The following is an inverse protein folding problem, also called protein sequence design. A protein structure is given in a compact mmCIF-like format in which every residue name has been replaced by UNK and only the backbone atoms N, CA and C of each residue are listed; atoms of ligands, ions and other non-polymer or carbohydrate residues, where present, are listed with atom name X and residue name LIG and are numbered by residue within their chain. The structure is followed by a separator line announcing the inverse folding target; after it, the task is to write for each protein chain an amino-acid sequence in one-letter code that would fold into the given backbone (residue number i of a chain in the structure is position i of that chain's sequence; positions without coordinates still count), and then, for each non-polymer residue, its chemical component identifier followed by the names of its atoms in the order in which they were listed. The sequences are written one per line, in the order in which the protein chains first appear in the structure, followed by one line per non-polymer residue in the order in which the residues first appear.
data_IF_918679204916
#
_entry.id   IF_918679204916
#
_cell.length_a   1.000
_cell.length_b   1.000
_cell.length_c   1.000
_cell.angle_alpha   90.00
_cell.angle_beta   90.00
_cell.angle_gamma   90.00
#
_symmetry.space_group_name_H-M   'P 1'
#
loop_
_entity.id
_entity.type
_entity.pdbx_description
1 polymer ?
#
# COMPACT_ATOMS: atom_id res chain seq x y z
N UNK A 1 34.70 45.32 17.05
CA UNK A 1 34.45 44.07 16.93
C UNK A 1 32.69 43.89 16.41
N UNK A 2 32.12 43.99 15.54
CA UNK A 2 30.79 43.00 15.09
C UNK A 2 31.63 42.18 13.84
N UNK A 3 31.07 40.92 13.91
CA UNK A 3 31.70 39.99 12.74
C UNK A 3 29.93 39.47 11.54
N UNK A 4 29.66 41.11 10.81
CA UNK A 4 28.68 40.39 10.21
C UNK A 4 28.63 41.74 8.94
N UNK A 5 29.65 41.06 7.59
CA UNK A 5 29.29 41.29 6.27
C UNK A 5 30.40 40.32 5.76
N UNK A 6 30.68 38.99 5.70
CA UNK A 6 31.24 37.85 4.18
C UNK A 6 31.18 37.20 3.83
N UNK A 7 30.15 36.79 2.79
CA UNK A 7 29.79 35.81 2.15
C UNK A 7 30.06 36.03 0.69
N UNK A 8 30.27 36.84 0.36
CA UNK A 8 29.50 37.18 -1.06
C UNK A 8 30.92 37.39 -2.34
N UNK A 9 31.91 38.53 -0.98
CA UNK A 9 33.60 37.83 -1.35
C UNK A 9 34.40 36.88 -2.06
N UNK A 10 34.14 35.76 -1.19
CA UNK A 10 34.48 34.24 -0.92
C UNK A 10 34.51 33.87 -2.49
N UNK A 11 32.96 34.04 -3.37
CA UNK A 11 32.08 33.49 -3.93
C UNK A 11 32.62 34.01 -5.65
N UNK A 12 32.55 35.15 -5.97
CA UNK A 12 33.63 36.28 -6.28
C UNK A 12 34.81 35.49 -6.93
N UNK A 13 35.72 35.80 -5.28
CA UNK A 13 37.23 35.20 -5.77
C UNK A 13 37.47 33.71 -6.38
N UNK A 14 36.65 32.51 -5.64
CA UNK A 14 36.80 31.30 -5.96
C UNK A 14 36.36 31.32 -8.17
N UNK A 15 35.50 32.27 -8.18
CA UNK A 15 34.87 32.10 -9.79
C UNK A 15 36.39 32.34 -10.40
N UNK A 16 36.93 33.72 -10.20
CA UNK A 16 37.79 34.30 -10.74
C UNK A 16 39.23 33.35 -10.56
N UNK A 17 39.33 32.77 -9.65
CA UNK A 17 40.35 32.03 -9.33
C UNK A 17 40.72 30.61 -10.47
N UNK A 18 39.20 29.75 -10.40
CA UNK A 18 38.85 29.03 -11.59
C UNK A 18 39.46 29.25 -12.86
N UNK A 19 39.08 30.36 -12.80
CA UNK A 19 38.63 30.94 -14.37
C UNK A 19 40.48 31.60 -14.69
N UNK A 20 40.76 31.90 -14.01
CA UNK A 20 42.66 32.67 -14.58
C UNK A 20 43.19 31.35 -14.42
N UNK A 21 43.11 30.74 -13.79
CA UNK A 21 44.30 29.10 -13.41
C UNK A 21 44.31 28.38 -14.82
N UNK A 22 43.27 28.68 -15.76
CA UNK A 22 43.07 27.96 -16.78
C UNK A 22 43.79 28.35 -17.95
N UNK A 23 44.21 29.29 -17.78
CA UNK A 23 45.29 30.49 -19.15
C UNK A 23 46.90 29.75 -19.37
N UNK A 24 47.00 29.33 -18.32
CA UNK A 24 48.86 28.95 -18.48
C UNK A 24 49.00 27.46 -18.61
N UNK A 25 48.37 26.28 -18.35
CA UNK A 25 48.90 25.45 -18.73
C UNK A 25 48.65 24.45 -20.01
N UNK A 26 49.94 24.40 -21.13
CA UNK A 26 49.85 23.64 -22.52
C UNK A 26 49.48 22.46 -21.98
N UNK A 27 48.93 21.14 -22.33
CA UNK A 27 49.19 20.35 -22.91
C UNK A 27 48.08 19.47 -21.96
N UNK A 28 46.83 18.75 -22.76
CA UNK A 28 45.75 18.25 -22.42
C UNK A 28 44.52 18.67 -21.49
N UNK A 29 43.41 19.14 -22.37
CA UNK A 29 42.09 19.71 -22.10
C UNK A 29 41.81 18.63 -21.01
N UNK A 30 41.91 18.47 -19.71
CA UNK A 30 40.96 18.17 -18.62
C UNK A 30 39.58 18.54 -18.62
N UNK A 31 38.67 17.82 -19.67
CA UNK A 31 37.32 17.97 -20.12
C UNK A 31 36.87 18.25 -18.21
N UNK A 32 36.71 18.99 -18.26
CA UNK A 32 35.74 19.34 -16.92
C UNK A 32 34.30 18.53 -16.95
N UNK A 33 34.19 17.84 -16.33
CA UNK A 33 33.29 17.09 -16.72
C UNK A 33 31.67 18.22 -16.58
N UNK A 34 31.25 18.29 -17.17
CA UNK A 34 30.06 18.90 -17.55
C UNK A 34 28.70 18.15 -17.48
N UNK A 35 28.59 18.05 -15.85
CA UNK A 35 27.70 17.86 -14.94
C UNK A 35 25.96 19.00 -14.69
N UNK A 36 25.30 18.60 -14.42
CA UNK A 36 24.33 19.61 -14.05
C UNK A 36 24.90 20.22 -12.64
N UNK A 37 25.09 19.39 -11.71
CA UNK A 37 25.51 20.21 -10.45
C UNK A 37 24.55 19.32 -9.36
N UNK A 38 24.30 19.69 -7.99
CA UNK A 38 23.20 19.77 -7.68
C UNK A 38 22.15 20.17 -7.84
N UNK A 39 21.11 20.35 -8.06
CA UNK A 39 19.34 21.27 -8.27
C UNK A 39 18.81 20.96 -7.24
N UNK A 40 17.94 21.99 -7.88
CA UNK A 40 16.72 21.92 -5.87
C UNK A 40 15.96 20.26 -6.59
N UNK A 41 15.84 19.69 -7.87
CA UNK A 41 15.23 18.52 -8.09
C UNK A 41 15.96 17.76 -8.05
N UNK A 42 17.21 17.44 -8.05
CA UNK A 42 17.79 16.77 -6.89
C UNK A 42 17.55 16.27 -5.72
N UNK A 43 17.76 17.56 -4.93
CA UNK A 43 17.63 17.80 -3.19
C UNK A 43 15.65 16.68 -3.24
N UNK A 44 14.89 17.48 -3.69
CA UNK A 44 14.02 16.64 -3.35
C UNK A 44 13.58 14.94 -3.86
N UNK A 45 14.35 15.00 -5.03
CA UNK A 45 14.47 13.30 -5.35
C UNK A 45 15.00 12.59 -4.30
N UNK A 46 15.96 12.88 -3.72
CA UNK A 46 17.08 12.69 -2.53
C UNK A 46 15.87 12.57 -1.39
N UNK A 47 15.59 13.61 -0.94
CA UNK A 47 14.30 13.35 0.12
C UNK A 47 13.28 12.32 -0.02
N UNK A 48 13.04 12.46 -1.23
CA UNK A 48 11.95 11.54 -1.75
C UNK A 48 12.24 9.98 -1.92
N UNK A 49 13.69 9.55 -2.02
CA UNK A 49 14.13 8.02 -2.36
C UNK A 49 14.67 7.67 -0.72
N UNK A 50 14.78 8.62 0.03
CA UNK A 50 14.68 8.38 1.48
C UNK A 50 13.49 7.83 2.56
N UNK A 51 12.75 8.54 1.91
CA UNK A 51 11.06 8.24 2.32
C UNK A 51 10.47 6.78 2.17
N UNK A 52 10.89 6.54 0.66
CA UNK A 52 10.66 5.59 0.12
C UNK A 52 11.03 4.53 0.78
N UNK A 53 12.72 4.85 0.75
CA UNK A 53 13.47 3.28 1.87
C UNK A 53 12.68 3.47 2.83
N UNK A 54 12.78 4.20 3.62
CA UNK A 54 11.75 4.30 5.41
C UNK A 54 10.55 3.22 5.40
N UNK A 55 9.54 3.86 4.04
CA UNK A 55 8.72 2.75 4.04
C UNK A 55 9.02 1.61 3.69
N UNK A 56 9.64 0.68 2.91
CA UNK A 56 10.23 -0.35 2.27
C UNK A 56 10.77 -1.15 3.86
N UNK A 57 11.74 -0.04 4.72
CA UNK A 57 12.09 -0.76 5.94
C UNK A 57 10.87 -1.29 6.86
N UNK A 58 9.85 -0.02 7.36
CA UNK A 58 8.83 -0.72 7.82
C UNK A 58 7.82 -1.72 7.03
N UNK A 59 7.78 -1.88 6.11
CA UNK A 59 6.99 -3.43 5.37
C UNK A 59 7.79 -4.05 5.74
N UNK A 60 9.17 -4.00 5.56
CA UNK A 60 9.98 -5.20 5.81
C UNK A 60 10.24 -5.83 6.99
N UNK A 61 9.97 -5.15 8.20
CA UNK A 61 9.74 -5.13 9.65
C UNK A 61 7.96 -5.47 9.41
N UNK A 62 7.56 -5.26 9.16
CA UNK A 62 6.17 -5.84 9.17
C UNK A 62 5.90 -7.44 8.52
N UNK A 63 6.43 -7.96 7.52
CA UNK A 63 6.40 -9.07 6.74
C UNK A 63 7.28 -10.12 7.27
N UNK A 64 8.39 -9.26 8.36
CA UNK A 64 9.05 -10.53 9.66
C UNK A 64 7.74 -10.78 10.69
N UNK A 65 7.31 -9.82 10.56
CA UNK A 65 6.20 -10.04 11.87
C UNK A 65 4.65 -11.10 11.38
N UNK A 66 4.98 -11.09 10.53
CA UNK A 66 3.55 -12.05 9.67
C UNK A 66 3.51 -13.42 9.50
N UNK A 67 4.36 -14.26 9.64
CA UNK A 67 5.22 -15.41 9.55
C UNK A 67 3.65 -16.54 10.01
N UNK A 68 3.20 -16.21 10.68
CA UNK A 68 1.35 -16.61 10.51
C UNK A 68 0.11 -16.33 10.36
N UNK A 69 0.81 -14.90 9.00
CA UNK A 69 -0.25 -14.63 7.99
C UNK A 69 0.42 -14.81 6.69
N UNK A 70 0.59 -15.86 6.55
CA UNK A 70 1.51 -16.06 5.07
C UNK A 70 1.01 -15.23 3.76
N UNK A 71 -0.38 -15.59 3.60
CA UNK A 71 -0.99 -14.63 2.29
C UNK A 71 -0.62 -12.91 2.46
N UNK A 72 -0.89 -12.71 3.68
CA UNK A 72 -1.17 -11.00 3.28
C UNK A 72 0.69 -11.14 3.42
N UNK A 73 1.24 -11.63 4.05
CA UNK A 73 2.91 -11.51 4.23
C UNK A 73 3.19 -11.45 2.66
N UNK A 74 2.92 -12.69 2.03
CA UNK A 74 3.30 -12.25 0.53
C UNK A 74 2.77 -11.09 -0.30
N UNK A 75 1.63 -10.33 -0.10
CA UNK A 75 1.32 -9.19 -0.30
C UNK A 75 2.18 -7.81 0.20
N UNK A 76 2.53 -8.06 1.18
CA UNK A 76 3.57 -7.27 2.18
C UNK A 76 4.76 -7.40 1.10
N UNK A 77 5.36 -8.56 0.96
CA UNK A 77 6.28 -8.53 0.09
C UNK A 77 6.06 -8.13 -1.60
N UNK A 78 5.10 -8.01 -2.19
CA UNK A 78 5.04 -7.81 -3.17
C UNK A 78 4.96 -6.35 -3.40
N UNK A 79 4.27 -5.49 -2.74
CA UNK A 79 4.43 -3.83 -2.29
C UNK A 79 5.84 -3.63 -2.25
N UNK A 80 7.19 -4.24 -1.30
CA UNK A 80 8.18 -4.06 -1.47
C UNK A 80 8.91 -4.25 -2.61
N UNK A 81 8.86 -4.98 -3.24
CA UNK A 81 9.07 -5.14 -4.94
C UNK A 81 8.81 -4.43 -5.63
N UNK A 82 7.93 -4.03 -5.47
CA UNK A 82 6.96 -3.00 -6.19
C UNK A 82 7.74 -1.83 -6.38
N UNK A 83 7.99 -1.18 -4.46
CA UNK A 83 8.74 0.17 -4.37
C UNK A 83 10.07 -0.09 -4.90
N UNK A 84 10.80 -1.59 -4.92
CA UNK A 84 11.94 -1.29 -5.30
C UNK A 84 12.83 -1.41 -6.30
N UNK A 85 11.19 -1.63 -7.33
CA UNK A 85 11.35 -1.21 -8.80
C UNK A 85 11.09 -0.28 -9.38
N UNK A 86 9.99 0.76 -8.37
CA UNK A 86 9.95 1.72 -8.73
C UNK A 86 11.40 2.92 -8.11
N UNK A 87 12.44 2.35 -7.57
CA UNK A 87 13.33 3.43 -6.60
C UNK A 87 14.49 3.25 -8.14
N UNK A 88 14.40 1.60 -8.86
CA UNK A 88 15.53 1.33 -9.71
C UNK A 88 15.07 2.17 -11.11
N UNK A 89 13.97 2.08 -11.14
CA UNK A 89 13.43 2.60 -12.62
C UNK A 89 13.64 4.42 -12.49
N UNK A 90 13.34 5.03 -11.56
CA UNK A 90 14.03 6.34 -11.40
C UNK A 90 14.97 6.49 -10.90
N UNK A 91 15.88 5.85 -10.84
CA UNK A 91 17.48 6.05 -11.00
C UNK A 91 18.30 5.65 -12.39
N UNK A 92 17.36 4.73 -12.63
CA UNK A 92 17.91 4.85 -14.32
C UNK A 92 17.50 6.13 -14.86
N UNK A 93 16.00 6.52 -14.71
CA UNK A 93 15.74 8.18 -15.23
C UNK A 93 16.45 8.96 -15.67
N UNK A 94 17.07 9.12 -13.55
CA UNK A 94 18.11 10.05 -13.60
C UNK A 94 19.81 9.75 -13.82
N UNK A 95 19.71 8.97 -14.59
CA UNK A 95 21.47 8.61 -15.26
C UNK A 95 21.05 9.11 -16.28
N UNK A 96 20.21 8.48 -17.10
CA UNK A 96 19.73 9.22 -18.65
C UNK A 96 19.57 10.51 -19.05
N UNK A 97 18.65 11.17 -17.66
CA UNK A 97 19.02 12.53 -17.87
C UNK A 97 20.21 13.26 -17.51
N UNK A 98 21.08 12.53 -17.02
CA UNK A 98 21.98 13.61 -16.69
C UNK A 98 23.53 13.03 -17.97
N UNK A 99 23.41 11.90 -18.21
CA UNK A 99 23.82 11.61 -19.42
C UNK A 99 23.32 12.34 -20.95
N UNK A 100 22.37 12.60 -21.06
CA UNK A 100 21.98 13.49 -22.34
C UNK A 100 22.05 15.21 -21.66
N UNK A 101 22.28 15.49 -20.76
CA UNK A 101 22.52 16.66 -20.21
C UNK A 101 23.89 16.94 -20.86
N UNK A 102 24.94 16.05 -20.30
CA UNK A 102 26.35 15.98 -20.33
C UNK A 102 26.35 15.82 -21.97
N UNK A 103 26.11 15.35 -22.97
CA UNK A 103 26.02 15.14 -24.35
C UNK A 103 25.84 16.87 -24.64
N UNK A 104 24.59 17.19 -24.20
CA UNK A 104 23.97 18.29 -25.23
C UNK A 104 24.63 19.59 -24.35
N UNK A 105 25.27 19.09 -23.43
CA UNK A 105 26.15 20.32 -22.87
C UNK A 105 27.69 20.55 -23.57
N UNK A 106 28.11 19.37 -23.31
CA UNK A 106 29.11 19.37 -24.39
C UNK A 106 29.15 19.55 -25.80
N UNK A 107 28.15 19.69 -26.54
CA UNK A 107 27.82 19.97 -28.13
C UNK A 107 27.96 20.88 -28.28
N UNK A 108 27.01 22.13 -27.35
CA UNK A 108 27.09 23.12 -26.85
C UNK A 108 28.43 23.93 -26.52
N UNK A 109 29.08 23.26 -26.10
CA UNK A 109 30.44 24.05 -25.50
C UNK A 109 31.19 24.19 -27.06
N UNK A 110 31.60 23.31 -27.37
CA UNK A 110 31.91 22.96 -28.77
C UNK A 110 31.57 23.59 -30.23
N UNK A 111 30.70 23.81 -30.09
CA UNK A 111 29.71 24.83 -30.88
C UNK A 111 30.43 26.25 -30.97
N UNK A 112 30.15 26.52 -29.54
CA UNK A 112 30.58 27.89 -29.22
C UNK A 112 31.84 27.91 -29.31
N UNK A 113 32.65 27.11 -29.09
CA UNK A 113 34.30 27.44 -29.10
C UNK A 113 35.05 27.98 -30.35
N UNK A 114 34.31 26.88 -31.30
CA UNK A 114 34.28 27.36 -32.66
C UNK A 114 33.89 28.69 -33.11
N UNK A 115 32.55 29.25 -32.70
CA UNK A 115 32.06 30.39 -32.84
C UNK A 115 33.12 31.45 -32.70
N UNK A 116 33.16 31.29 -31.50
CA UNK A 116 34.10 32.71 -30.70
C UNK A 116 35.51 32.53 -31.19
N UNK A 117 36.28 31.18 -31.48
CA UNK A 117 37.49 31.55 -32.26
C UNK A 117 37.37 32.11 -33.54
N UNK A 118 36.22 31.68 -34.71
CA UNK A 118 36.31 32.59 -35.71
C UNK A 118 35.78 33.78 -35.53
N UNK A 119 35.22 34.38 -34.40
CA UNK A 119 34.74 35.82 -34.54
C UNK A 119 36.06 36.76 -33.74
N UNK A 120 36.68 35.86 -33.06
CA UNK A 120 37.87 36.35 -32.56
C UNK A 120 39.11 36.93 -33.38
N UNK A 121 39.10 36.02 -35.00
CA UNK A 121 39.64 36.02 -36.00
C UNK A 121 39.34 37.28 -36.93
N UNK A 122 38.00 36.87 -37.28
CA UNK A 122 37.61 38.54 -37.60
C UNK A 122 38.02 39.59 -36.94
N UNK A 123 37.44 39.60 -35.37
CA UNK A 123 38.31 40.90 -34.75
C UNK A 123 39.72 40.86 -34.84
N UNK A 124 40.33 40.12 -35.27
CA UNK A 124 41.98 40.75 -35.59
C UNK A 124 42.39 41.20 -36.60
N UNK A 125 40.92 40.41 -37.93
CA UNK A 125 41.66 41.44 -39.21
C UNK A 125 40.95 42.63 -39.17
N UNK A 126 40.16 42.73 -38.46
CA UNK A 126 39.63 44.27 -38.79
C UNK A 126 40.32 45.15 -37.63
N UNK A 127 40.77 44.88 -36.55
CA UNK A 127 42.23 45.31 -36.16
C UNK A 127 43.16 46.02 -36.76
N UNK A 128 43.66 44.91 -37.66
CA UNK A 128 45.18 44.80 -38.91
C UNK A 128 44.74 45.68 -39.61
N UNK A 129 43.83 46.05 -40.13
CA UNK A 129 43.74 47.42 -41.02
C UNK A 129 44.16 48.44 -41.28
N UNK A 130 44.43 49.34 -42.24
CA UNK A 130 44.73 51.01 -42.06
C UNK A 130 44.32 51.54 -42.81
N UNK A 131 43.33 52.53 -42.44
CA UNK A 131 42.61 52.86 -40.53
C UNK A 131 42.15 51.61 -40.39
N UNK A 132 42.42 51.30 -38.78
CA UNK A 132 41.52 50.51 -38.79
C UNK A 132 39.60 50.45 -38.50
N UNK A 133 39.18 49.16 -38.86
CA UNK A 133 37.63 49.05 -39.47
C UNK A 133 36.81 49.35 -37.71
N UNK A 134 36.69 50.34 -37.28
CA UNK A 134 36.39 50.31 -35.89
C UNK A 134 34.77 50.09 -36.45
N UNK A 135 33.95 49.90 -37.01
CA UNK A 135 32.56 49.78 -37.13
C UNK A 135 32.38 47.99 -37.47
N UNK A 136 33.32 47.37 -37.79
CA UNK A 136 33.72 45.96 -38.40
C UNK A 136 33.58 45.34 -36.54
N UNK A 137 34.61 46.61 -35.95
CA UNK A 137 35.33 46.04 -34.41
C UNK A 137 34.00 45.81 -33.82
N UNK A 138 33.37 46.82 -33.57
CA UNK A 138 32.41 46.86 -32.73
C UNK A 138 30.99 46.25 -32.91
N UNK A 139 30.64 45.91 -34.35
CA UNK A 139 29.79 44.48 -34.65
C UNK A 139 30.42 43.25 -33.93
N UNK A 140 31.37 43.26 -34.47
CA UNK A 140 32.18 41.97 -33.87
C UNK A 140 32.21 41.46 -32.52
N UNK A 141 32.49 42.73 -31.72
CA UNK A 141 32.31 42.75 -30.33
C UNK A 141 30.80 42.29 -29.82
N UNK A 142 30.03 42.56 -30.35
CA UNK A 142 28.47 42.44 -30.37
C UNK A 142 27.89 41.26 -30.58
N UNK A 143 28.11 41.03 -31.60
CA UNK A 143 28.39 38.71 -32.01
C UNK A 143 28.87 37.93 -30.78
N UNK A 144 30.54 38.60 -30.18
CA UNK A 144 30.57 37.71 -29.28
C UNK A 144 29.85 37.86 -28.01
N UNK A 145 29.57 39.06 -27.67
CA UNK A 145 28.34 38.90 -26.52
C UNK A 145 27.25 38.29 -26.49
N UNK A 146 26.81 38.58 -27.59
CA UNK A 146 25.44 37.35 -28.15
C UNK A 146 26.04 36.32 -28.00
N UNK A 147 26.73 35.73 -28.20
CA UNK A 147 27.20 34.18 -28.94
C UNK A 147 27.06 33.92 -27.24
N UNK A 148 27.95 34.42 -26.21
CA UNK A 148 28.21 33.99 -25.03
C UNK A 148 26.63 34.17 -24.37
N UNK A 149 25.73 34.66 -24.74
CA UNK A 149 24.14 35.28 -23.72
C UNK A 149 23.64 33.84 -24.58
N UNK A 150 23.81 33.82 -25.98
CA UNK A 150 22.70 32.67 -26.85
C UNK A 150 23.40 30.94 -25.86
N UNK A 151 24.73 31.10 -25.82
CA UNK A 151 25.17 29.83 -25.00
C UNK A 151 25.06 29.34 -23.36
N UNK A 152 24.97 30.47 -22.63
CA UNK A 152 24.23 30.94 -21.23
C UNK A 152 23.07 30.23 -21.19
N UNK A 153 21.96 30.46 -22.38
CA UNK A 153 20.48 30.78 -22.54
C UNK A 153 20.27 29.00 -22.63
N UNK A 154 21.10 28.19 -23.69
CA UNK A 154 20.69 27.47 -23.75
C UNK A 154 21.28 25.84 -22.98
N UNK A 155 22.14 26.60 -21.66
CA UNK A 155 23.01 25.66 -21.06
C UNK A 155 21.39 25.49 -19.48
N UNK A 156 20.84 27.11 -19.77
CA UNK A 156 20.34 27.33 -18.69
C UNK A 156 18.70 26.50 -19.17
N UNK A 157 18.45 26.48 -20.52
CA UNK A 157 17.45 25.36 -21.12
C UNK A 157 17.77 24.01 -20.53
N UNK A 158 18.65 23.44 -20.83
CA UNK A 158 19.18 22.12 -20.61
C UNK A 158 19.29 21.54 -19.01
N UNK A 159 19.56 22.80 -17.90
CA UNK A 159 19.30 22.39 -16.96
C UNK A 159 17.78 21.73 -16.82
N UNK A 160 16.95 22.95 -17.15
CA UNK A 160 15.20 23.35 -16.63
C UNK A 160 14.95 21.66 -17.71
N UNK A 161 15.38 21.30 -18.76
CA UNK A 161 15.53 19.81 -19.05
C UNK A 161 15.47 18.91 -18.23
N UNK A 162 16.53 18.81 -17.38
CA UNK A 162 17.22 17.79 -16.77
C UNK A 162 16.25 17.83 -15.32
N UNK A 163 16.20 18.89 -14.74
CA UNK A 163 14.96 19.27 -13.43
C UNK A 163 13.92 18.91 -14.09
N UNK A 164 13.38 18.89 -14.84
CA UNK A 164 11.87 18.42 -15.12
C UNK A 164 12.06 16.59 -15.26
N UNK A 165 12.49 16.09 -15.63
CA UNK A 165 13.14 14.40 -15.72
C UNK A 165 13.37 14.28 -14.35
N UNK A 166 14.26 14.78 -13.77
CA UNK A 166 14.19 14.81 -12.46
C UNK A 166 13.05 14.47 -11.10
N UNK A 167 11.96 15.53 -11.57
CA UNK A 167 10.82 15.81 -10.98
C UNK A 167 10.22 14.90 -10.98
N UNK A 168 10.29 14.60 -12.10
CA UNK A 168 9.21 13.37 -12.97
C UNK A 168 9.43 12.05 -12.23
N UNK A 169 10.79 12.05 -11.45
CA UNK A 169 11.09 10.92 -11.06
C UNK A 169 10.99 10.82 -9.76
N UNK A 170 11.08 11.63 -9.33
CA UNK A 170 10.86 11.76 -7.45
C UNK A 170 9.37 11.95 -7.43
N UNK A 171 8.73 12.37 -8.09
CA UNK A 171 7.18 12.22 -7.95
C UNK A 171 6.41 10.85 -8.01
N UNK A 172 7.07 10.24 -9.13
CA UNK A 172 7.29 8.54 -9.25
C UNK A 172 7.39 7.72 -7.97
N UNK A 173 8.45 8.11 -7.40
CA UNK A 173 9.13 7.88 -5.21
C UNK A 173 7.83 8.65 -4.59
N UNK A 174 7.48 9.67 -4.79
CA UNK A 174 6.49 10.00 -3.35
C UNK A 174 5.24 9.26 -4.10
N UNK A 175 4.60 8.72 -5.22
CA UNK A 175 3.44 8.09 -5.30
C UNK A 175 3.25 6.77 -4.57
N UNK A 176 4.45 6.21 -5.00
CA UNK A 176 4.69 5.26 -3.99
C UNK A 176 4.47 5.20 -2.63
N UNK A 177 5.46 5.96 -2.23
CA UNK A 177 5.35 6.11 -0.81
C UNK A 177 3.97 6.10 0.09
N UNK A 178 3.62 7.26 -1.04
CA UNK A 178 1.79 7.73 -0.60
C UNK A 178 1.47 6.43 -0.47
N UNK A 179 1.37 5.42 -1.72
CA UNK A 179 0.02 4.16 -1.74
C UNK A 179 0.85 3.06 -0.41
N UNK A 180 2.10 2.78 -0.25
CA UNK A 180 2.27 2.11 0.56
C UNK A 180 2.24 3.02 2.33
N UNK A 181 2.42 4.01 2.55
CA UNK A 181 1.69 4.47 3.72
C UNK A 181 -0.35 4.16 4.22
N UNK A 182 -0.96 4.67 2.32
CA UNK A 182 -2.58 4.43 2.61
C UNK A 182 -2.57 2.95 2.63
N UNK A 183 -2.16 1.84 2.55
CA UNK A 183 -2.74 0.53 2.68
C UNK A 183 -1.98 -0.13 3.98
N UNK A 184 -1.18 0.94 4.55
CA UNK A 184 -0.29 -0.03 6.28
C UNK A 184 -1.38 -0.71 6.99
N UNK A 185 -2.44 0.17 7.61
CA UNK A 185 -3.06 -0.31 8.54
C UNK A 185 -4.10 -1.46 7.73
N UNK A 186 -4.67 -1.13 6.90
CA UNK A 186 -5.13 -2.08 6.61
C UNK A 186 -5.14 -3.57 6.05
N UNK A 187 -3.54 -4.08 5.97
CA UNK A 187 -2.36 -4.90 5.66
C UNK A 187 -2.35 -5.81 7.03
N UNK A 188 -1.99 -4.43 7.97
CA UNK A 188 -1.56 -5.44 9.63
C UNK A 188 -3.52 -5.69 10.09
N UNK A 189 -4.64 -4.69 9.83
CA UNK A 189 -5.97 -5.33 10.03
C UNK A 189 -6.45 -6.77 9.23
N UNK A 190 -5.83 -6.90 7.80
CA UNK A 190 -6.07 -8.22 7.07
C UNK A 190 -4.94 -9.44 7.65
N UNK A 191 -3.85 -9.08 8.14
CA UNK A 191 -2.88 -10.09 8.86
C UNK A 191 -3.47 -10.63 10.14
N UNK A 192 -4.48 -9.87 10.82
CA UNK A 192 -5.21 -9.99 12.02
C UNK A 192 -6.20 -11.35 12.20
N UNK A 193 -7.07 -10.59 11.22
CA UNK A 193 -7.83 -11.37 10.41
C UNK A 193 -7.49 -12.77 9.96
N UNK A 194 -6.35 -12.81 8.88
CA UNK A 194 -5.73 -14.05 8.50
C UNK A 194 -6.03 -15.02 9.84
N UNK A 195 -4.95 -15.04 10.77
CA UNK A 195 -4.98 -15.50 12.04
C UNK A 195 -6.05 -15.71 12.48
N UNK A 196 -7.23 -15.13 13.04
CA UNK A 196 -8.45 -15.04 13.51
C UNK A 196 -8.99 -16.01 13.07
N UNK A 197 -9.17 -16.26 11.55
CA UNK A 197 -9.89 -17.15 10.60
C UNK A 197 -9.07 -18.46 10.79
N UNK A 198 -7.89 -18.62 11.06
CA UNK A 198 -7.28 -20.03 10.72
C UNK A 198 -7.25 -20.37 12.31
N UNK A 199 -7.33 -19.64 13.31
CA UNK A 199 -7.93 -19.79 14.93
C UNK A 199 -9.17 -20.68 14.76
N UNK A 200 -10.44 -19.81 13.94
CA UNK A 200 -11.84 -20.27 14.26
C UNK A 200 -11.11 -21.54 13.39
N UNK A 201 -11.09 -21.85 12.30
CA UNK A 201 -10.70 -22.92 11.20
C UNK A 201 -10.58 -24.07 12.51
N UNK A 202 -9.47 -23.82 12.97
CA UNK A 202 -8.82 -24.57 14.22
C UNK A 202 -9.71 -25.32 15.14
N UNK A 203 -10.44 -24.75 15.57
CA UNK A 203 -11.71 -24.57 16.66
C UNK A 203 -12.54 -24.71 16.23
N UNK A 204 -13.41 -24.13 15.12
CA UNK A 204 -14.84 -24.96 14.83
C UNK A 204 -14.48 -26.65 13.77
N UNK A 205 -13.53 -26.76 13.23
CA UNK A 205 -13.32 -27.70 13.31
C UNK A 205 -13.17 -29.30 13.83
N UNK A 206 -12.48 -28.55 15.37
CA UNK A 206 -12.23 -29.45 16.61
C UNK A 206 -14.13 -29.68 16.82
N UNK A 207 -14.91 -28.73 17.13
CA UNK A 207 -16.28 -28.58 17.38
C UNK A 207 -17.01 -29.87 16.72
N UNK A 208 -16.91 -29.36 15.00
CA UNK A 208 -17.39 -30.40 14.24
C UNK A 208 -17.50 -31.83 14.60
N UNK A 209 -16.15 -32.19 14.77
CA UNK A 209 -15.89 -34.08 14.77
C UNK A 209 -16.29 -34.38 16.48
N UNK A 210 -16.40 -33.18 16.92
CA UNK A 210 -17.29 -33.79 18.55
C UNK A 210 -18.41 -33.84 18.14
N UNK A 211 -19.24 -33.61 17.35
CA UNK A 211 -20.45 -33.98 17.05
C UNK A 211 -20.88 -35.17 16.78
N UNK A 212 -22.37 -35.78 16.99
CA UNK A 212 -22.39 -37.03 17.16
C UNK A 212 -22.61 -36.93 15.43
N UNK A 213 -22.75 -38.46 14.62
CA UNK A 213 -23.64 -38.41 13.48
C UNK A 213 -24.71 -38.15 13.25
N UNK A 214 -25.81 -37.88 13.77
CA UNK A 214 -26.94 -37.45 13.84
C UNK A 214 -27.20 -36.03 13.85
N UNK A 215 -26.11 -35.35 14.91
CA UNK A 215 -25.88 -33.83 14.72
C UNK A 215 -25.14 -33.10 13.62
N UNK A 216 -24.58 -34.60 12.74
CA UNK A 216 -23.47 -33.54 11.35
C UNK A 216 -24.49 -33.87 10.31
N UNK A 217 -25.43 -34.91 10.19
CA UNK A 217 -26.44 -34.89 9.03
C UNK A 217 -27.79 -33.83 9.38
N UNK A 218 -27.99 -32.82 10.57
CA UNK A 218 -28.66 -32.39 10.87
C UNK A 218 -28.69 -31.24 9.83
N UNK A 219 -29.67 -30.46 9.58
CA UNK A 219 -29.88 -29.10 8.80
C UNK A 219 -28.50 -28.40 9.14
N UNK A 220 -29.14 -28.10 10.61
CA UNK A 220 -27.97 -27.24 10.67
C UNK A 220 -26.38 -27.43 10.86
N UNK A 221 -26.28 -28.47 11.27
CA UNK A 221 -25.06 -29.44 10.62
C UNK A 221 -24.53 -29.39 9.34
N UNK A 222 -25.32 -29.58 8.38
CA UNK A 222 -25.32 -29.11 7.14
C UNK A 222 -24.70 -27.89 6.40
N UNK A 223 -25.10 -26.69 7.34
CA UNK A 223 -25.12 -25.08 7.41
C UNK A 223 -23.66 -25.18 7.78
N UNK A 224 -23.49 -25.96 8.98
CA UNK A 224 -22.19 -25.85 9.76
C UNK A 224 -21.09 -26.10 8.82
N UNK A 225 -21.03 -27.69 8.41
CA UNK A 225 -19.89 -28.42 7.24
C UNK A 225 -19.67 -27.25 5.89
N UNK A 226 -20.94 -26.65 5.59
CA UNK A 226 -20.75 -25.59 4.48
C UNK A 226 -19.91 -24.32 4.86
N UNK A 227 -20.43 -24.21 5.88
CA UNK A 227 -19.57 -22.92 7.15
C UNK A 227 -18.02 -22.90 6.90
N UNK A 228 -17.60 -24.03 7.42
CA UNK A 228 -16.48 -24.36 7.38
C UNK A 228 -15.76 -24.85 5.74
N UNK A 229 -16.22 -25.48 5.01
CA UNK A 229 -15.67 -25.64 4.11
C UNK A 229 -15.66 -24.09 3.36
N UNK A 230 -16.53 -23.05 3.01
CA UNK A 230 -16.27 -21.95 2.74
C UNK A 230 -15.16 -20.75 3.23
N UNK A 231 -15.19 -21.31 4.54
CA UNK A 231 -13.79 -20.54 4.95
C UNK A 231 -12.35 -21.16 4.97
N UNK A 232 -12.19 -22.50 4.61
CA UNK A 232 -11.36 -23.21 4.21
C UNK A 232 -11.01 -22.84 2.50
N UNK A 233 -11.82 -22.82 1.94
CA UNK A 233 -11.89 -21.94 0.92
C UNK A 233 -11.41 -20.66 0.35
N UNK A 234 -11.71 -20.07 1.79
CA UNK A 234 -11.07 -18.59 1.62
C UNK A 234 -9.50 -18.82 2.44
N UNK A 235 -9.41 -19.78 3.59
CA UNK A 235 -8.24 -20.23 4.38
C UNK A 235 -6.94 -20.65 2.92
N UNK A 236 -7.52 -21.12 1.79
CA UNK A 236 -6.55 -21.35 1.09
C UNK A 236 -6.74 -20.51 -0.49
N UNK A 237 -7.23 -19.81 -0.14
CA UNK A 237 -7.35 -19.00 -1.67
C UNK A 237 -6.35 -17.45 -1.82
N UNK A 238 -5.44 -16.84 -2.66
CA UNK A 238 -4.95 -16.02 -2.29
C UNK A 238 -5.16 -14.82 -1.70
N UNK A 239 -4.49 -13.44 -1.51
CA UNK A 239 -5.36 -12.65 -0.23
C UNK A 239 -6.16 -11.77 -1.93
N UNK A 240 -6.85 -11.53 -0.95
CA UNK A 240 -7.71 -10.25 -1.72
C UNK A 240 -8.34 -9.10 -1.33
N UNK A 241 -8.84 -9.17 -0.01
CA UNK A 241 -9.40 -7.84 1.02
C UNK A 241 -9.45 -8.56 2.03
N UNK A 242 -9.45 -7.41 2.93
CA UNK A 242 -9.84 -7.57 4.59
C UNK A 242 -11.01 -8.12 4.84
N UNK A 243 -12.68 -7.92 4.03
CA UNK A 243 -14.17 -7.90 4.43
C UNK A 243 -13.91 -9.62 3.96
N UNK A 244 -13.08 -9.70 2.66
CA UNK A 244 -13.49 -11.71 2.70
C UNK A 244 -13.06 -12.27 3.76
N UNK A 245 -11.78 -11.97 4.46
CA UNK A 245 -11.85 -12.93 6.05
C UNK A 245 -12.86 -12.66 6.88
N UNK A 246 -13.23 -11.07 7.02
CA UNK A 246 -14.21 -10.80 7.83
C UNK A 246 -15.47 -11.77 7.75
N UNK A 247 -15.99 -11.63 6.73
CA UNK A 247 -17.15 -12.25 5.66
C UNK A 247 -17.31 -13.92 6.26
N UNK A 248 -15.68 -14.63 6.44
CA UNK A 248 -15.87 -15.90 6.96
C UNK A 248 -16.21 -16.10 8.19
N UNK A 249 -15.26 -15.28 8.82
CA UNK A 249 -15.16 -15.06 10.13
C UNK A 249 -16.60 -15.56 10.94
N UNK A 250 -17.28 -14.13 10.16
CA UNK A 250 -19.09 -13.86 10.81
C UNK A 250 -19.77 -14.93 9.72
N UNK A 251 -19.76 -15.57 9.30
CA UNK A 251 -19.96 -16.56 8.81
C UNK A 251 -20.48 -18.22 9.48
N UNK A 252 -19.08 -18.33 10.07
CA UNK A 252 -19.02 -19.17 11.10
C UNK A 252 -18.59 -19.44 11.96
N UNK A 253 -18.96 -17.95 12.97
CA UNK A 253 -19.59 -17.80 14.22
C UNK A 253 -20.99 -18.00 14.41
N UNK A 254 -21.66 -17.13 13.49
CA UNK A 254 -23.35 -17.78 13.28
C UNK A 254 -23.40 -19.45 13.15
N UNK A 255 -22.85 -19.93 12.08
CA UNK A 255 -23.02 -21.25 11.83
C UNK A 255 -22.88 -22.18 12.88
N UNK A 256 -21.90 -21.84 14.23
CA UNK A 256 -21.43 -22.36 15.57
C UNK A 256 -22.57 -22.37 16.59
N UNK A 257 -23.07 -20.92 17.11
CA UNK A 257 -24.11 -20.46 17.32
C UNK A 257 -25.72 -20.98 16.80
N UNK A 258 -25.90 -21.09 15.72
CA UNK A 258 -26.85 -21.87 15.33
C UNK A 258 -26.73 -23.74 15.70
N UNK A 259 -25.54 -23.92 15.35
CA UNK A 259 -25.70 -25.28 15.79
C UNK A 259 -25.48 -25.94 17.16
N UNK A 260 -24.91 -24.70 18.06
CA UNK A 260 -24.86 -24.80 19.49
C UNK A 260 -26.37 -25.01 19.93
N UNK A 261 -26.89 -23.43 19.61
CA UNK A 261 -28.43 -23.66 19.68
C UNK A 261 -29.51 -24.70 19.64
N UNK A 262 -28.70 -25.55 18.23
CA UNK A 262 -29.84 -27.16 18.00
C UNK A 262 -29.25 -28.11 19.21
N UNK A 263 -28.14 -27.94 19.35
CA UNK A 263 -27.32 -28.95 20.00
C UNK A 263 -27.57 -29.26 21.52
N UNK A 264 -27.29 -28.14 22.33
CA UNK A 264 -28.04 -27.13 23.63
C UNK A 264 -29.85 -27.39 23.56
N UNK A 265 -30.39 -27.44 22.39
CA UNK A 265 -31.86 -27.60 22.74
C UNK A 265 -32.08 -28.69 23.91
N UNK A 266 -32.85 -28.60 24.87
CA UNK A 266 -33.49 -29.43 25.39
C UNK A 266 -34.40 -29.56 24.66
N UNK A 267 -34.45 -30.91 23.97
CA UNK A 267 -35.84 -31.34 23.52
C UNK A 267 -37.13 -31.45 24.35
N UNK A 268 -37.82 -30.52 24.30
CA UNK A 268 -39.15 -30.49 24.61
C UNK A 268 -40.24 -31.58 25.12
N UNK A 269 -39.82 -32.04 25.80
CA UNK A 269 -40.42 -33.49 25.77
C UNK A 269 -41.35 -34.02 25.14
N UNK A 270 -41.33 -34.84 24.22
CA UNK A 270 -42.03 -35.16 22.95
C UNK A 270 -43.09 -35.57 23.87
N UNK A 271 -44.12 -34.81 24.03
CA UNK A 271 -45.40 -35.84 24.44
C UNK A 271 -46.06 -36.50 23.34
N UNK A 272 -45.25 -37.68 23.73
CA UNK A 272 -46.18 -38.97 23.11
C UNK A 272 -47.59 -38.91 24.48
N UNK A 273 -48.95 -38.30 23.82
CA UNK A 273 -49.74 -38.51 24.48
C UNK A 273 -49.21 -37.97 26.06
N UNK A 274 -49.32 -36.75 26.39
CA UNK A 274 -49.07 -36.23 27.59
C UNK A 274 -50.52 -37.25 28.74
N UNK A 275 -50.05 -38.14 29.95
CA UNK A 275 -50.84 -38.47 30.82
C UNK A 275 -51.41 -37.14 31.38
N UNK A 276 -52.91 -37.46 32.12
CA UNK A 276 -53.68 -36.40 33.09
C UNK A 276 -53.79 -36.97 34.26
N UNK A 277 -53.63 -35.72 35.41
CA UNK A 277 -53.84 -36.37 36.39
C UNK A 277 -55.08 -35.98 36.40
N UNK A 278 -56.42 -36.77 36.73
CA UNK A 278 -57.57 -36.77 36.95
C UNK A 278 -58.37 -36.59 38.32
N UNK A 279 -58.52 -35.72 39.04
CA UNK A 279 -59.13 -35.13 40.43
C UNK A 279 -60.93 -34.87 40.08
N UNK A 280 -61.50 -35.47 41.02
CA UNK A 280 -62.92 -34.85 41.24
C UNK A 280 -62.78 -32.83 41.97
N UNK A 281 -64.16 -32.43 41.43
CA UNK A 281 -63.95 -31.28 41.79
C UNK A 281 -63.91 -30.70 43.29
N UNK A 282 -63.63 -31.70 44.67
CA UNK A 282 -63.53 -31.48 45.77
C UNK A 282 -62.34 -31.68 45.92
N UNK A 283 -61.07 -32.02 45.04
CA UNK A 283 -59.89 -32.25 44.77
C UNK A 283 -59.34 -33.62 44.97
N UNK A 284 -60.16 -34.65 45.34
CA UNK A 284 -59.69 -35.68 45.20
C UNK A 284 -59.15 -36.68 44.37
N UNK A 285 -57.86 -37.23 43.75
CA UNK A 285 -57.04 -37.34 42.83
C UNK A 285 -58.01 -38.91 42.29
N UNK A 286 -58.27 -39.36 41.19
CA UNK A 286 -58.99 -40.76 41.04
C UNK A 286 -57.82 -41.19 39.88
N UNK A 287 -57.10 -40.60 39.14
CA UNK A 287 -55.46 -41.01 38.37
C UNK A 287 -54.99 -39.96 38.55
N UNK A 288 -53.50 -40.41 38.45
CA UNK A 288 -52.23 -39.72 38.80
C UNK A 288 -51.75 -39.61 37.14
N UNK A 289 -51.57 -40.53 37.14
CA UNK A 289 -51.01 -40.65 35.26
C UNK A 289 -51.84 -41.73 34.56
N UNK A 290 -53.09 -40.81 33.10
CA UNK A 290 -53.29 -41.87 32.61
C UNK A 290 -53.89 -40.84 30.97
N UNK A 291 -54.11 -41.87 30.03
CA UNK A 291 -54.42 -41.16 28.86
C UNK A 291 -55.69 -40.80 28.91
N UNK A 292 -56.07 -39.36 28.25
CA UNK A 292 -57.18 -38.68 28.67
C UNK A 292 -58.44 -39.24 27.73
N UNK A 293 -58.26 -40.11 27.12
CA UNK A 293 -59.71 -41.14 26.49
C UNK A 293 -59.61 -41.84 27.09
N UNK A 294 -58.68 -42.94 27.62
CA UNK A 294 -58.90 -43.99 28.92
C UNK A 294 -59.71 -43.52 30.32
N UNK A 295 -59.15 -41.90 30.97
CA UNK A 295 -60.22 -41.92 31.96
C UNK A 295 -61.60 -41.17 31.26
N UNK A 296 -61.71 -41.06 30.26
CA UNK A 296 -62.89 -40.77 29.82
C UNK A 296 -63.75 -41.88 29.68
N UNK A 297 -63.76 -43.20 29.16
CA UNK A 297 -64.06 -44.67 29.59
C UNK A 297 -63.87 -44.98 31.02
N UNK A 298 -63.47 -45.25 32.04
CA UNK A 298 -63.13 -45.52 32.82
C UNK A 298 -64.65 -44.78 33.76
N UNK A 299 -64.64 -43.64 34.02
CA UNK A 299 -64.84 -42.56 34.73
C UNK A 299 -66.73 -42.43 34.38
N UNK A 300 -67.73 -42.47 35.75
CA UNK A 300 -68.67 -42.42 35.56
C UNK A 300 -68.94 -40.79 34.98
N UNK A 301 -70.07 -40.69 34.49
CA UNK A 301 -71.01 -39.53 33.93
C UNK A 301 -70.76 -38.12 34.78
N UNK A 302 -70.51 -37.40 34.52
CA UNK A 302 -69.67 -36.50 35.91
C UNK A 302 -69.25 -34.89 35.63
N UNK A 303 -68.95 -34.38 36.53
CA UNK A 303 -67.47 -33.53 36.26
C UNK A 303 -66.27 -33.19 36.82
N UNK A 304 -65.09 -33.50 36.28
CA UNK A 304 -64.26 -33.85 36.34
C UNK A 304 -62.77 -32.57 36.49
N UNK A 305 -61.84 -32.49 37.10
CA UNK A 305 -60.68 -31.79 36.94
C UNK A 305 -59.81 -32.63 36.07
N UNK A 306 -59.38 -32.62 34.71
CA UNK A 306 -58.11 -33.12 33.84
C UNK A 306 -56.94 -31.94 33.96
N UNK A 307 -56.00 -32.54 34.67
CA UNK A 307 -54.87 -31.47 35.32
C UNK A 307 -55.20 -30.02 35.15
N UNK A 308 -56.54 -30.12 36.15
CA UNK A 308 -56.86 -29.10 36.31
C UNK A 308 -58.15 -28.01 35.88
N UNK A 309 -58.19 -28.59 34.32
CA UNK A 309 -59.67 -28.37 33.60
C UNK A 309 -60.98 -28.97 33.76
N UNK A 310 -61.78 -28.35 34.04
CA UNK A 310 -63.21 -28.90 34.17
C UNK A 310 -63.62 -29.32 32.53
N UNK A 311 -64.04 -31.01 33.14
CA UNK A 311 -64.26 -32.08 32.19
C UNK A 311 -65.46 -32.49 32.38
N UNK A 312 -66.27 -32.21 31.23
CA UNK A 312 -68.09 -33.40 31.69
C UNK A 312 -67.96 -34.40 30.44
N UNK A 313 -68.10 -35.71 31.48
CA UNK A 313 -67.64 -37.05 30.70
C UNK A 313 -69.53 -37.43 30.78
N UNK A 314 -69.64 -37.77 29.14
CA UNK A 314 -71.03 -37.97 28.69
C UNK A 314 -71.27 -39.44 28.61
#
# INVERSE_FOLDING_TARGET
MDLHSLPIIRQRLFRVFVVVCCALAGTAPAQAELLPGETKADTVYNEQTNELNMCIHRYNAMAQRMNDAPKVRLEVESIIQSAANTLKDAAQRRSQAADLYRKSAQTAYEEQVVLLQDLQNKLKEYRAQTPPDEAGIAMVQQQIEKARQDYDARLARLIGEYEEEIYGAGNGIASMASVMNGVENDLQAAAALERMLQTALDTYVAEWLGLTPDQQTSPQGVAYRRALDAAQAVADAPYDSPETYQDAIDSLEQASKDMQDFVTAIDSPVTTEADVCVRTLNGRTLFRHIAPEEALRRLPRGLYLFNERKVYVR
#
